data_IF_056102851118
#
_entry.id   IF_056102851118
#
_cell.length_a   1.000
_cell.length_b   1.000
_cell.length_c   1.000
_cell.angle_alpha   90.00
_cell.angle_beta   90.00
_cell.angle_gamma   90.00
#
_symmetry.space_group_name_H-M   'P 1'
#
loop_
_entity.id
_entity.type
_entity.pdbx_description
1 polymer ?
#
# COMPACT_ATOMS: atom_id res chain seq x y z
N UNK A 1 11.98 -38.05 -4.44
CA UNK A 1 12.72 -37.44 -3.26
C UNK A 1 12.20 -36.18 -2.62
N UNK A 2 12.27 -35.76 -1.45
CA UNK A 2 11.33 -35.04 -0.87
C UNK A 2 12.18 -33.73 -1.03
N UNK A 3 11.32 -32.76 -0.64
CA UNK A 3 11.98 -31.29 -0.76
C UNK A 3 12.66 -31.04 0.66
N UNK A 4 12.95 -31.74 1.71
CA UNK A 4 14.02 -31.82 2.78
C UNK A 4 15.46 -31.98 2.36
N UNK A 5 15.90 -33.09 0.88
CA UNK A 5 16.74 -32.50 0.46
C UNK A 5 17.54 -31.56 -0.03
N UNK A 6 16.57 -30.85 -0.44
CA UNK A 6 17.16 -29.15 -1.31
C UNK A 6 17.74 -28.34 0.27
N UNK A 7 16.84 -28.04 1.27
CA UNK A 7 17.05 -27.53 1.99
C UNK A 7 18.11 -28.17 2.93
N UNK A 8 18.54 -29.15 2.94
CA UNK A 8 20.32 -29.72 3.57
C UNK A 8 20.96 -29.15 2.72
N UNK A 9 21.26 -28.89 1.46
CA UNK A 9 22.20 -28.26 0.75
C UNK A 9 22.46 -27.05 1.19
N UNK A 10 21.72 -26.15 1.17
CA UNK A 10 21.63 -24.39 1.22
C UNK A 10 21.50 -24.24 2.52
N UNK A 11 21.43 -24.87 3.58
CA UNK A 11 21.95 -24.84 5.12
C UNK A 11 23.23 -25.32 5.33
N UNK A 12 23.87 -26.11 4.70
CA UNK A 12 25.36 -26.10 4.39
C UNK A 12 26.43 -25.52 3.78
N UNK A 13 25.89 -24.73 3.03
CA UNK A 13 26.07 -23.63 2.20
C UNK A 13 26.46 -22.35 3.20
N UNK A 14 25.91 -22.15 4.14
CA UNK A 14 26.00 -20.85 5.35
C UNK A 14 26.84 -21.44 6.68
N UNK A 15 27.88 -22.55 6.24
CA UNK A 15 28.16 -22.94 7.80
C UNK A 15 29.70 -23.59 7.51
N UNK A 16 30.03 -23.30 6.44
CA UNK A 16 31.38 -24.40 5.69
C UNK A 16 32.25 -23.24 5.16
N UNK A 17 32.61 -22.12 5.09
CA UNK A 17 34.00 -21.53 5.37
C UNK A 17 35.02 -21.71 6.12
N UNK A 18 35.90 -23.42 6.34
CA UNK A 18 37.23 -23.63 6.29
C UNK A 18 36.86 -25.25 6.53
N UNK A 19 37.02 -25.46 4.95
CA UNK A 19 38.01 -26.82 4.17
C UNK A 19 37.81 -27.09 3.22
N UNK A 20 38.95 -27.17 2.46
CA UNK A 20 38.18 -27.61 1.56
C UNK A 20 38.82 -29.46 1.77
N UNK A 21 37.67 -29.49 1.33
CA UNK A 21 37.10 -30.96 0.85
C UNK A 21 36.33 -31.01 -1.09
N UNK A 22 37.76 -31.01 -2.00
CA UNK A 22 37.05 -31.68 -3.44
C UNK A 22 35.85 -32.44 -3.57
N UNK A 23 34.78 -31.54 -3.53
CA UNK A 23 33.50 -32.13 -3.26
C UNK A 23 33.21 -32.24 -5.37
N UNK A 24 33.52 -33.33 -5.78
CA UNK A 24 32.70 -33.39 -7.12
C UNK A 24 31.56 -32.81 -7.56
N UNK A 25 31.12 -31.58 -7.74
CA UNK A 25 29.65 -31.25 -8.11
C UNK A 25 28.90 -32.50 -9.41
N UNK A 26 28.51 -33.46 -8.75
CA UNK A 26 27.62 -34.14 -9.66
C UNK A 26 26.46 -33.34 -9.43
N UNK A 27 25.89 -32.96 -11.11
CA UNK A 27 24.90 -32.04 -11.43
C UNK A 27 24.02 -34.00 -10.92
N UNK A 28 23.41 -33.66 -10.10
CA UNK A 28 21.74 -34.32 -9.91
C UNK A 28 20.57 -33.96 -11.13
N UNK A 29 20.87 -34.68 -12.04
CA UNK A 29 20.20 -34.56 -13.20
C UNK A 29 18.67 -35.86 -12.69
N UNK A 30 18.18 -34.82 -11.86
CA UNK A 30 16.87 -36.00 -11.91
C UNK A 30 15.44 -34.95 -12.25
N UNK A 31 13.95 -35.88 -12.40
CA UNK A 31 13.09 -34.95 -12.72
C UNK A 31 12.43 -34.00 -11.82
N UNK A 32 12.99 -32.60 -11.97
CA UNK A 32 12.24 -31.98 -10.62
C UNK A 32 10.72 -31.73 -11.09
N UNK A 33 9.85 -32.35 -10.60
CA UNK A 33 8.69 -31.80 -10.52
C UNK A 33 8.14 -30.12 -10.28
N UNK A 34 7.93 -29.88 -11.08
CA UNK A 34 7.51 -28.09 -10.72
C UNK A 34 5.89 -28.24 -10.36
N UNK A 35 5.27 -29.54 -10.07
CA UNK A 35 3.76 -29.29 -10.01
C UNK A 35 3.49 -28.76 -8.94
N UNK A 36 4.21 -27.99 -8.03
CA UNK A 36 3.98 -27.43 -6.81
C UNK A 36 3.94 -25.70 -7.29
N UNK A 37 4.35 -25.42 -8.56
CA UNK A 37 4.47 -23.96 -8.85
C UNK A 37 3.45 -23.28 -9.00
N UNK A 38 3.45 -22.18 -7.88
CA UNK A 38 2.05 -21.36 -8.70
C UNK A 38 2.43 -20.50 -10.14
N UNK A 39 3.66 -20.04 -10.03
CA UNK A 39 4.04 -18.86 -11.15
C UNK A 39 5.53 -18.93 -11.36
N UNK A 40 5.75 -19.26 -12.59
CA UNK A 40 7.43 -19.05 -13.14
C UNK A 40 6.99 -17.57 -14.21
N UNK A 41 8.11 -16.77 -13.46
CA UNK A 41 7.71 -15.74 -14.81
C UNK A 41 9.59 -15.08 -14.99
N UNK A 42 9.67 -14.37 -16.05
CA UNK A 42 11.23 -13.73 -16.11
C UNK A 42 10.29 -12.04 -16.36
N UNK A 43 11.43 -11.61 -15.89
CA UNK A 43 11.73 -10.31 -15.42
C UNK A 43 13.45 -10.04 -16.31
N UNK A 44 13.59 -9.57 -17.27
CA UNK A 44 14.58 -9.34 -18.08
C UNK A 44 15.83 -10.46 -18.47
N UNK A 45 16.52 -10.66 -17.22
CA UNK A 45 17.57 -11.98 -17.05
C UNK A 45 17.31 -12.76 -16.20
N UNK A 46 16.33 -12.21 -15.17
CA UNK A 46 15.95 -12.68 -13.63
C UNK A 46 14.91 -13.54 -14.03
N UNK A 47 14.76 -15.28 -13.94
CA UNK A 47 13.86 -16.19 -13.72
C UNK A 47 13.39 -15.98 -11.68
N UNK A 48 12.30 -15.88 -12.08
CA UNK A 48 11.63 -16.11 -10.61
C UNK A 48 10.60 -16.83 -10.60
N UNK A 49 10.47 -18.68 -9.45
CA UNK A 49 10.11 -19.81 -9.57
C UNK A 49 8.45 -19.19 -7.98
N UNK A 50 7.66 -19.31 -7.80
CA UNK A 50 6.97 -19.46 -6.64
C UNK A 50 6.43 -20.85 -6.24
N UNK A 51 6.04 -21.23 -5.35
CA UNK A 51 6.66 -22.65 -4.80
C UNK A 51 5.16 -22.61 -4.12
N UNK A 52 4.55 -21.96 -3.65
CA UNK A 52 3.09 -22.08 -2.86
C UNK A 52 2.47 -20.98 -2.92
N UNK A 53 1.17 -20.97 -2.66
CA UNK A 53 -0.31 -19.77 -1.97
C UNK A 53 0.02 -19.29 -0.55
N UNK A 54 0.42 -20.47 -0.09
CA UNK A 54 0.54 -20.70 1.46
C UNK A 54 1.58 -19.88 2.05
N UNK A 55 2.55 -20.04 1.68
CA UNK A 55 4.11 -20.09 1.98
C UNK A 55 4.70 -18.78 1.02
N UNK A 56 3.74 -17.62 0.00
CA UNK A 56 3.97 -16.95 -0.50
C UNK A 56 6.13 -16.00 -0.54
N UNK A 57 6.63 -16.44 0.50
CA UNK A 57 7.98 -15.74 1.10
C UNK A 57 8.89 -16.99 0.10
N UNK A 58 8.47 -18.14 0.02
CA UNK A 58 9.33 -19.35 -0.72
C UNK A 58 9.09 -18.48 -2.29
N UNK A 59 10.43 -17.92 -2.75
CA UNK A 59 10.70 -17.88 -3.90
C UNK A 59 12.03 -18.65 -4.38
N UNK A 60 12.18 -18.93 -5.68
CA UNK A 60 13.54 -19.11 -6.12
C UNK A 60 14.01 -17.92 -7.23
N UNK A 61 14.87 -17.20 -7.06
CA UNK A 61 15.07 -16.29 -8.03
C UNK A 61 16.94 -16.32 -8.47
N UNK A 62 16.38 -16.42 -9.27
CA UNK A 62 18.10 -16.73 -10.21
C UNK A 62 18.19 -15.50 -11.93
N UNK A 63 19.55 -15.28 -11.73
CA UNK A 63 20.20 -14.44 -12.98
C UNK A 63 20.43 -15.24 -14.16
N UNK A 64 19.70 -15.55 -15.41
CA UNK A 64 20.99 -16.13 -15.87
C UNK A 64 21.81 -15.22 -16.84
N UNK A 65 22.98 -16.55 -16.76
CA UNK A 65 24.32 -15.77 -17.28
C UNK A 65 24.17 -15.18 -18.65
N UNK A 66 23.77 -16.49 -19.48
CA UNK A 66 23.43 -16.47 -20.75
C UNK A 66 22.07 -17.67 -21.48
N UNK A 67 21.55 -16.67 -21.83
CA UNK A 67 20.30 -17.41 -22.79
C UNK A 67 18.98 -17.70 -21.86
N UNK A 68 18.41 -16.67 -21.40
CA UNK A 68 17.37 -16.80 -20.35
C UNK A 68 16.02 -16.97 -21.29
N UNK A 69 15.85 -17.19 -22.80
CA UNK A 69 14.51 -17.66 -23.32
C UNK A 69 14.95 -19.02 -23.33
N UNK A 70 15.94 -19.98 -23.68
CA UNK A 70 16.03 -21.63 -23.44
C UNK A 70 15.42 -21.63 -21.87
N UNK A 71 16.10 -20.89 -20.82
CA UNK A 71 15.52 -21.35 -19.33
C UNK A 71 14.07 -21.13 -19.43
N UNK A 72 13.85 -20.01 -19.80
CA UNK A 72 12.42 -20.21 -19.53
C UNK A 72 11.19 -20.79 -20.45
N UNK A 73 11.94 -21.41 -21.63
CA UNK A 73 11.20 -22.19 -22.38
C UNK A 73 11.12 -23.64 -21.92
N UNK A 74 12.48 -23.59 -21.21
CA UNK A 74 12.89 -25.17 -20.69
C UNK A 74 11.78 -25.35 -19.10
N UNK A 75 11.72 -24.45 -18.53
CA UNK A 75 10.79 -24.03 -17.41
C UNK A 75 8.97 -24.24 -17.59
N UNK A 76 8.84 -23.47 -18.92
CA UNK A 76 7.53 -23.54 -19.70
C UNK A 76 7.15 -24.66 -19.71
N UNK A 77 7.90 -25.51 -20.41
CA UNK A 77 7.72 -26.95 -21.15
C UNK A 77 7.26 -27.68 -19.90
N UNK A 78 7.85 -27.90 -18.93
CA UNK A 78 8.00 -28.72 -17.74
C UNK A 78 7.03 -28.33 -17.41
N UNK A 79 6.42 -26.47 -16.81
CA UNK A 79 5.26 -26.25 -15.84
C UNK A 79 3.68 -26.90 -16.79
N UNK A 80 3.83 -26.56 -18.14
CA UNK A 80 2.88 -27.03 -19.77
C UNK A 80 2.28 -28.09 -19.32
N UNK A 81 3.69 -29.48 -19.09
CA UNK A 81 3.42 -30.67 -19.62
C UNK A 81 2.13 -31.09 -18.65
N UNK A 82 1.57 -30.68 -17.92
CA UNK A 82 0.30 -30.84 -17.25
C UNK A 82 -0.92 -30.49 -17.73
N UNK A 83 -0.86 -29.29 -19.06
CA UNK A 83 -1.99 -28.74 -19.30
C UNK A 83 -1.52 -28.83 -20.76
N UNK A 84 -1.94 -30.00 -21.38
CA UNK A 84 -1.53 -30.51 -22.90
C UNK A 84 -2.39 -29.53 -23.83
N UNK A 85 -3.37 -28.85 -23.53
CA UNK A 85 -4.06 -27.87 -24.58
C UNK A 85 -3.21 -26.30 -23.98
N UNK A 86 -2.75 -26.38 -22.98
CA UNK A 86 -2.12 -25.03 -23.01
C UNK A 86 -0.91 -25.27 -23.79
N UNK A 87 -0.07 -26.74 -23.77
CA UNK A 87 1.46 -26.52 -24.51
C UNK A 87 1.26 -26.71 -26.00
N UNK A 88 0.02 -27.23 -26.15
CA UNK A 88 -0.20 -27.11 -28.12
C UNK A 88 -0.31 -26.03 -28.83
N UNK A 89 -0.74 -24.92 -27.50
CA UNK A 89 -1.15 -23.22 -28.17
C UNK A 89 -0.02 -22.50 -27.80
N UNK A 90 0.90 -22.74 -26.52
CA UNK A 90 1.34 -21.43 -26.00
C UNK A 90 2.68 -22.08 -26.82
N UNK A 91 3.48 -21.74 -27.89
CA UNK A 91 4.74 -22.09 -27.92
C UNK A 91 6.04 -21.29 -27.13
N UNK A 92 6.06 -20.56 -26.91
CA UNK A 92 6.95 -19.82 -25.66
C UNK A 92 6.44 -18.52 -25.14
N UNK A 93 6.61 -18.67 -23.76
CA UNK A 93 6.27 -18.02 -22.55
C UNK A 93 7.13 -17.04 -21.75
N UNK A 94 6.43 -16.10 -21.34
CA UNK A 94 7.15 -14.94 -20.32
C UNK A 94 6.63 -15.15 -19.18
N UNK A 95 5.55 -16.17 -19.00
CA UNK A 95 5.20 -16.05 -17.86
C UNK A 95 4.14 -17.12 -17.88
N UNK A 96 4.36 -18.17 -17.11
CA UNK A 96 3.20 -19.64 -16.93
C UNK A 96 2.69 -19.29 -14.93
N UNK A 97 2.05 -19.93 -15.19
CA UNK A 97 1.49 -20.03 -13.76
C UNK A 97 -0.64 -20.67 -13.38
N UNK A 98 -1.05 -20.85 -12.13
CA UNK A 98 -2.25 -20.98 -11.73
C UNK A 98 -2.41 -19.63 -11.20
N UNK A 99 -3.78 -19.08 -11.61
CA UNK A 99 -4.59 -18.13 -10.47
C UNK A 99 -5.94 -17.85 -10.63
N UNK A 100 -6.38 -17.15 -9.71
CA UNK A 100 -7.72 -17.15 -9.61
C UNK A 100 -8.64 -15.82 -10.83
N UNK A 101 -9.52 -15.61 -11.60
CA UNK A 101 -9.41 -15.01 -12.49
C UNK A 101 -11.65 -15.05 -12.25
N UNK A 102 -11.71 -13.74 -12.89
CA UNK A 102 -13.18 -13.61 -12.87
C UNK A 102 -13.25 -12.84 -13.73
N UNK A 103 -14.52 -13.10 -14.84
CA UNK A 103 -14.60 -12.40 -16.36
C UNK A 103 -15.74 -11.65 -15.68
N UNK A 104 -16.02 -10.29 -15.54
CA UNK A 104 -17.17 -9.73 -15.30
C UNK A 104 -16.90 -9.40 -14.30
N UNK A 105 -18.18 -8.29 -13.40
CA UNK A 105 -18.59 -7.30 -12.40
C UNK A 105 -18.90 -8.54 -11.19
N UNK A 106 -19.55 -9.82 -11.95
CA UNK A 106 -20.91 -10.31 -11.24
C UNK A 106 -20.57 -11.92 -11.36
N UNK A 107 -19.33 -12.64 -12.17
CA UNK A 107 -19.14 -14.01 -12.24
C UNK A 107 -18.81 -14.62 -11.19
N UNK A 108 -18.66 -15.32 -10.73
CA UNK A 108 -17.85 -16.19 -9.99
C UNK A 108 -16.31 -16.34 -9.91
N UNK A 109 -15.48 -16.51 -8.79
CA UNK A 109 -13.49 -16.53 -9.22
C UNK A 109 -13.59 -17.97 -9.60
N UNK A 110 -12.75 -18.31 -10.53
CA UNK A 110 -12.38 -19.21 -11.23
C UNK A 110 -11.22 -19.49 -11.39
N UNK A 111 -10.64 -20.74 -10.62
CA UNK A 111 -9.24 -21.37 -11.02
C UNK A 111 -8.65 -21.80 -12.24
N UNK A 112 -7.87 -21.10 -12.60
CA UNK A 112 -7.64 -21.37 -14.10
C UNK A 112 -5.60 -21.74 -13.97
N UNK A 113 -5.15 -22.46 -15.24
CA UNK A 113 -3.99 -22.26 -15.63
C UNK A 113 -3.39 -21.26 -16.51
N UNK A 114 -2.09 -20.94 -16.66
CA UNK A 114 -2.01 -19.97 -18.41
C UNK A 114 -0.85 -19.88 -18.48
N UNK A 115 -0.58 -19.80 -19.38
CA UNK A 115 0.94 -19.06 -20.05
C UNK A 115 0.35 -18.28 -20.62
N UNK A 116 1.47 -16.78 -20.63
CA UNK A 116 1.58 -15.52 -20.70
C UNK A 116 2.49 -15.63 -22.26
N UNK A 117 2.28 -15.39 -23.64
CA UNK A 117 3.49 -15.03 -24.80
C UNK A 117 2.96 -13.73 -24.87
N UNK A 118 3.96 -12.67 -24.70
CA UNK A 118 4.01 -10.90 -24.88
C UNK A 118 3.04 -10.29 -24.08
N UNK A 119 1.93 -9.80 -25.04
CA UNK A 119 0.42 -9.63 -24.06
C UNK A 119 -0.92 -9.96 -24.47
N UNK A 120 -0.71 -11.53 -24.83
CA UNK A 120 -1.84 -12.64 -25.19
C UNK A 120 -1.11 -13.67 -24.23
N UNK A 121 -2.19 -14.03 -23.05
CA UNK A 121 -2.46 -15.13 -22.30
C UNK A 121 -3.49 -15.54 -22.96
N UNK A 122 -3.20 -16.96 -22.56
CA UNK A 122 -3.95 -18.32 -22.70
C UNK A 122 -4.23 -18.78 -21.58
N UNK A 123 -5.26 -19.16 -21.30
CA UNK A 123 -5.88 -20.21 -20.05
C UNK A 123 -6.62 -20.93 -20.54
N UNK A 124 -6.94 -22.06 -19.74
CA UNK A 124 -7.65 -23.47 -19.39
C UNK A 124 -8.35 -23.05 -18.16
N UNK A 125 -9.56 -23.35 -18.00
CA UNK A 125 -9.89 -23.37 -16.56
C UNK A 125 -9.84 -24.65 -15.92
N UNK A 126 -9.10 -24.78 -14.97
CA UNK A 126 -9.27 -26.23 -14.07
C UNK A 126 -10.42 -27.09 -13.65
N UNK A 127 -11.37 -26.56 -13.80
CA UNK A 127 -12.99 -27.14 -13.69
C UNK A 127 -13.69 -27.71 -14.89
N UNK A 128 -12.63 -27.15 -15.98
CA UNK A 128 -13.39 -27.56 -17.36
C UNK A 128 -12.26 -27.07 -18.51
N UNK A 129 -11.07 -27.65 -18.23
CA UNK A 129 -9.91 -27.62 -19.24
C UNK A 129 -10.00 -28.07 -20.50
N UNK A 130 -11.12 -28.45 -21.37
CA UNK A 130 -11.39 -28.87 -22.21
C UNK A 130 -11.86 -27.46 -23.53
N UNK A 131 -11.36 -26.94 -23.06
CA UNK A 131 -11.42 -25.21 -23.72
C UNK A 131 -10.64 -24.32 -23.71
N UNK A 132 -9.82 -23.77 -24.46
CA UNK A 132 -8.62 -22.83 -24.53
C UNK A 132 -8.92 -21.37 -24.24
N UNK A 133 -9.38 -20.35 -24.03
CA UNK A 133 -9.58 -18.91 -23.64
C UNK A 133 -7.75 -18.20 -24.29
N UNK A 134 -8.32 -17.26 -24.96
CA UNK A 134 -7.50 -15.99 -25.69
C UNK A 134 -7.54 -15.25 -24.63
N UNK A 135 -6.80 -14.00 -24.49
CA UNK A 135 -6.85 -12.82 -24.08
C UNK A 135 -5.77 -12.01 -24.02
N UNK A 136 -6.13 -11.11 -24.85
CA UNK A 136 -5.31 -9.98 -24.81
C UNK A 136 -5.24 -9.25 -23.92
N UNK A 137 -4.19 -9.25 -23.02
CA UNK A 137 -4.24 -8.34 -21.60
C UNK A 137 -4.45 -7.45 -21.68
N UNK A 138 -3.94 -6.35 -23.12
CA UNK A 138 -4.38 -5.12 -23.21
C UNK A 138 -5.88 -4.52 -23.05
N UNK A 139 -6.35 -5.72 -23.68
CA UNK A 139 -8.07 -5.99 -23.70
C UNK A 139 -8.61 -6.58 -22.27
N UNK A 140 -7.71 -7.20 -21.42
CA UNK A 140 -7.94 -7.72 -20.02
C UNK A 140 -8.54 -6.09 -19.41
N UNK A 141 -9.30 -5.95 -18.71
CA UNK A 141 -9.74 -4.71 -17.85
C UNK A 141 -9.38 -5.05 -16.83
N UNK A 142 -7.81 -4.56 -16.69
CA UNK A 142 -7.64 -4.68 -15.20
C UNK A 142 -8.31 -3.81 -14.83
N UNK A 143 -9.55 -3.88 -14.17
CA UNK A 143 -10.57 -2.75 -13.32
C UNK A 143 -9.87 -2.75 -12.01
N UNK A 144 -8.96 -2.06 -12.00
CA UNK A 144 -8.81 -1.52 -10.58
C UNK A 144 -7.50 -2.25 -10.14
N UNK A 145 -6.76 -1.62 -9.19
CA UNK A 145 -6.24 -1.89 -7.95
C UNK A 145 -7.26 -1.90 -7.12
N UNK A 146 -7.30 -3.14 -6.62
CA UNK A 146 -8.42 -3.55 -5.37
C UNK A 146 -7.62 -2.54 -3.97
N UNK A 147 -7.83 -1.64 -2.95
CA UNK A 147 -7.60 -1.62 -1.72
C UNK A 147 -8.37 -2.35 -0.75
N UNK A 148 -8.06 -2.81 0.19
CA UNK A 148 -8.92 -3.48 1.70
C UNK A 148 -9.73 -2.05 2.28
N UNK A 149 -10.37 -2.01 2.71
CA UNK A 149 -11.26 -1.03 3.43
C UNK A 149 -11.68 -1.70 4.70
N UNK A 150 -11.11 -1.61 5.97
CA UNK A 150 -11.77 -1.90 7.33
C UNK A 150 -12.57 -1.35 7.65
N UNK A 151 -13.19 -1.76 8.56
CA UNK A 151 -14.63 -1.40 9.03
C UNK A 151 -14.86 -1.16 10.20
N UNK A 152 -14.37 -0.19 11.11
CA UNK A 152 -14.14 -0.38 12.64
C UNK A 152 -12.51 -0.51 12.93
N UNK A 153 -12.45 -0.12 13.56
CA UNK A 153 -10.94 -0.37 14.41
C UNK A 153 -11.49 -1.75 15.41
N UNK A 154 -10.85 -2.80 14.48
CA UNK A 154 -10.61 -4.29 14.95
C UNK A 154 -12.13 -5.08 14.29
N UNK A 155 -12.70 -5.11 13.13
CA UNK A 155 -13.21 -5.68 12.54
C UNK A 155 -12.19 -6.65 11.64
N UNK A 156 -12.13 -7.95 11.67
CA UNK A 156 -11.33 -8.78 10.73
C UNK A 156 -11.94 -9.06 9.63
N UNK A 157 -13.10 -8.36 8.98
CA UNK A 157 -13.48 -8.46 7.91
C UNK A 157 -13.28 -7.31 6.98
N UNK A 158 -12.59 -6.44 5.72
CA UNK A 158 -12.29 -5.61 5.24
C UNK A 158 -13.01 -5.90 4.27
N UNK A 159 -13.40 -4.77 3.24
CA UNK A 159 -13.81 -4.92 2.15
C UNK A 159 -12.96 -4.56 1.09
N UNK A 160 -13.33 -4.87 -0.02
CA UNK A 160 -12.39 -4.59 -1.04
C UNK A 160 -13.14 -3.82 -2.08
N UNK A 161 -12.53 -2.17 -2.15
CA UNK A 161 -13.43 -1.37 -3.54
C UNK A 161 -12.07 -0.91 -4.60
N UNK A 162 -11.95 -0.40 -5.21
CA UNK A 162 -11.41 -0.02 -6.74
C UNK A 162 -10.77 1.02 -5.69
N UNK A 163 -9.24 1.26 -5.96
CA UNK A 163 -8.43 2.36 -5.43
C UNK A 163 -8.85 3.94 -6.80
N UNK A 164 -9.33 3.63 -7.56
CA UNK A 164 -10.05 5.05 -8.22
C UNK A 164 -11.25 5.80 -7.72
N UNK A 165 -12.22 5.19 -6.79
CA UNK A 165 -13.16 5.99 -5.75
C UNK A 165 -12.73 6.82 -5.17
N UNK A 166 -13.66 7.82 -5.09
CA UNK A 166 -13.43 8.78 -4.29
C UNK A 166 -13.89 8.57 -2.86
N UNK A 167 -12.96 8.94 -1.42
CA UNK A 167 -13.74 8.46 0.00
C UNK A 167 -15.22 8.79 -0.11
N UNK A 168 -15.72 9.74 -0.41
CA UNK A 168 -17.32 9.63 -0.20
C UNK A 168 -17.92 8.60 -0.87
N UNK A 169 -17.47 8.20 -2.30
CA UNK A 169 -18.30 6.97 -3.04
C UNK A 169 -18.06 5.73 -2.16
N UNK A 170 -16.86 5.63 -1.32
CA UNK A 170 -16.83 4.69 -0.56
C UNK A 170 -17.42 4.36 0.84
N UNK A 171 -17.47 5.79 0.83
CA UNK A 171 -18.67 6.09 2.35
C UNK A 171 -19.89 5.28 1.95
N UNK A 172 -20.30 5.86 0.89
CA UNK A 172 -21.70 5.32 -0.10
C UNK A 172 -21.97 4.01 0.20
N UNK A 173 -20.75 3.03 -0.33
CA UNK A 173 -20.52 1.81 -0.64
C UNK A 173 -20.88 1.34 0.88
N UNK A 174 -19.94 1.51 1.57
CA UNK A 174 -19.80 1.01 2.96
C UNK A 174 -21.25 0.73 3.58
N UNK A 175 -22.06 2.12 3.51
CA UNK A 175 -23.50 2.60 4.16
C UNK A 175 -24.28 1.28 3.07
N UNK A 176 -24.77 1.73 2.30
CA UNK A 176 -25.31 0.40 1.60
C UNK A 176 -24.87 -1.12 1.55
N UNK A 177 -24.29 -1.32 2.29
CA UNK A 177 -23.88 -2.72 1.87
C UNK A 177 -24.78 -3.50 3.37
N UNK A 178 -25.29 -4.56 2.98
CA UNK A 178 -26.22 -5.30 3.42
C UNK A 178 -25.39 -5.76 4.69
N UNK A 179 -26.11 -5.85 6.22
CA UNK A 179 -25.76 -5.81 7.41
C UNK A 179 -24.95 -5.15 7.59
N UNK A 180 -24.66 -3.46 7.07
CA UNK A 180 -24.49 -2.61 8.02
C UNK A 180 -25.80 -2.04 9.04
N UNK A 181 -25.30 -2.26 10.50
CA UNK A 181 -26.10 -2.10 11.41
C UNK A 181 -26.08 -0.82 12.03
N UNK A 182 -25.41 -0.25 11.71
CA UNK A 182 -25.49 1.13 12.03
C UNK A 182 -26.21 2.64 11.73
N UNK A 183 -26.50 3.49 12.36
CA UNK A 183 -27.67 4.78 12.14
C UNK A 183 -26.73 4.98 10.57
N UNK A 184 -27.84 5.17 9.25
CA UNK A 184 -27.36 5.63 8.32
C UNK A 184 -26.47 7.01 7.81
N UNK A 185 -27.28 7.64 8.45
CA UNK A 185 -27.25 9.27 9.08
C UNK A 185 -25.88 9.55 9.79
N UNK A 186 -25.41 8.53 10.44
CA UNK A 186 -23.95 9.06 10.97
C UNK A 186 -23.09 9.57 10.41
N UNK A 187 -22.52 10.42 10.52
CA UNK A 187 -20.95 10.89 10.45
C UNK A 187 -19.98 9.90 9.87
N UNK A 188 -19.75 9.24 8.92
CA UNK A 188 -18.40 8.30 8.52
C UNK A 188 -17.69 9.06 7.52
N UNK A 189 -16.80 8.58 7.71
CA UNK A 189 -15.34 9.09 6.88
C UNK A 189 -14.58 7.59 6.66
N UNK A 190 -13.42 8.02 5.43
CA UNK A 190 -12.64 7.14 5.34
C UNK A 190 -11.24 7.76 6.24
N UNK A 191 -10.56 7.03 6.46
CA UNK A 191 -9.16 7.69 7.35
C UNK A 191 -8.31 6.74 6.72
N UNK A 192 -6.94 7.27 6.25
CA UNK A 192 -5.78 6.93 6.02
C UNK A 192 -5.21 6.39 7.56
N UNK A 193 -4.70 5.66 8.02
CA UNK A 193 -3.91 5.14 8.57
C UNK A 193 -2.47 4.16 8.52
N UNK A 194 -1.49 5.34 9.47
CA UNK A 194 0.18 4.26 9.39
C UNK A 194 0.59 4.00 11.09
N UNK A 195 1.97 3.99 11.03
CA UNK A 195 2.49 3.83 12.37
C UNK A 195 1.78 2.98 13.24
N UNK A 196 1.03 2.01 12.55
CA UNK A 196 0.59 0.97 13.40
C UNK A 196 -0.74 1.73 14.02
N UNK A 197 -1.35 2.30 13.58
CA UNK A 197 -2.67 3.05 14.21
C UNK A 197 -2.36 4.61 15.00
N UNK A 198 -0.96 4.93 15.33
CA UNK A 198 -0.39 5.79 15.78
C UNK A 198 -0.43 7.35 14.99
N UNK A 199 -0.76 7.43 14.36
CA UNK A 199 -0.94 8.50 12.90
C UNK A 199 -2.86 8.12 11.83
N UNK A 200 -3.00 9.06 12.21
CA UNK A 200 -4.54 8.87 11.27
C UNK A 200 -5.13 10.21 10.59
N UNK A 201 -5.26 10.26 9.55
CA UNK A 201 -6.26 11.31 8.95
C UNK A 201 -7.18 10.93 8.01
N UNK A 202 -8.46 11.67 8.15
CA UNK A 202 -9.63 11.87 7.34
C UNK A 202 -9.39 12.44 6.01
N UNK A 203 -9.59 11.55 5.04
CA UNK A 203 -9.55 11.66 3.87
C UNK A 203 -10.68 12.60 3.21
N UNK A 204 -10.44 13.82 2.53
CA UNK A 204 -11.64 14.77 1.76
C UNK A 204 -12.54 13.90 0.79
N UNK A 205 -13.29 14.21 0.69
CA UNK A 205 -14.73 13.95 0.25
C UNK A 205 -14.29 12.95 -1.55
N UNK A 206 -13.74 14.16 -1.84
CA UNK A 206 -12.98 14.06 -3.69
C UNK A 206 -11.77 12.96 -3.63
N UNK A 207 -10.84 12.91 -2.44
CA UNK A 207 -9.95 12.38 -2.77
C UNK A 207 -9.79 11.14 -2.64
N UNK A 208 -9.29 10.51 -3.97
CA UNK A 208 -9.12 9.03 -4.37
C UNK A 208 -7.86 8.40 -4.14
N UNK A 209 -8.36 7.37 -3.07
CA UNK A 209 -7.69 6.00 -2.56
C UNK A 209 -6.43 5.94 -3.24
N UNK A 210 -6.25 6.10 -4.77
CA UNK A 210 -4.94 5.95 -4.77
C UNK A 210 -4.30 6.81 -4.74
N UNK A 211 -4.37 8.32 -3.78
CA UNK A 211 -3.51 9.32 -3.87
C UNK A 211 -2.82 8.26 -2.56
N UNK A 212 -3.37 7.81 -1.23
CA UNK A 212 -3.13 7.41 -0.02
C UNK A 212 -2.26 6.27 -0.51
N UNK A 213 -2.10 5.06 -1.28
CA UNK A 213 -1.58 4.27 -1.91
C UNK A 213 0.01 4.57 -2.44
N UNK A 214 -0.66 5.30 -3.53
CA UNK A 214 0.17 5.53 -4.75
C UNK A 214 1.36 6.41 -4.56
N UNK A 215 1.26 7.72 -4.04
CA UNK A 215 1.88 8.60 -3.26
C UNK A 215 1.84 9.14 -2.09
N UNK A 216 1.66 8.54 -1.34
CA UNK A 216 1.70 8.44 0.24
C UNK A 216 2.55 7.27 0.50
N UNK A 217 2.12 5.72 0.35
CA UNK A 217 2.73 4.56 1.21
C UNK A 217 3.66 3.99 -0.03
N UNK A 218 3.39 3.94 -1.17
CA UNK A 218 4.17 3.63 -1.97
C UNK A 218 6.13 4.39 -1.94
N UNK A 219 5.78 5.88 -2.06
CA UNK A 219 6.93 6.62 -2.18
C UNK A 219 7.68 6.61 -0.24
N UNK A 220 7.14 6.46 0.48
CA UNK A 220 7.46 6.72 1.83
C UNK A 220 7.72 5.19 2.18
N UNK A 221 7.56 4.17 1.55
CA UNK A 221 7.74 2.74 2.03
C UNK A 221 6.88 2.55 3.08
N UNK A 222 6.11 3.15 3.13
CA UNK A 222 4.96 2.51 4.27
C UNK A 222 4.48 1.58 4.01
N UNK A 223 4.78 0.09 5.27
CA UNK A 223 4.63 -0.72 5.18
C UNK A 223 2.83 -1.64 6.04
N UNK A 224 2.40 -0.81 6.72
CA UNK A 224 1.65 -1.02 7.67
C UNK A 224 0.16 0.00 7.15
N UNK A 225 0.05 0.97 6.16
CA UNK A 225 -0.31 1.40 6.18
C UNK A 225 -1.77 0.94 6.04
N UNK A 226 -2.85 1.13 6.15
CA UNK A 226 -4.17 0.78 5.89
C UNK A 226 -5.44 1.68 6.09
N UNK A 227 -6.43 1.46 4.99
CA UNK A 227 -8.06 2.25 5.07
C UNK A 227 -8.90 2.07 6.07
N UNK A 228 -9.32 3.03 6.43
CA UNK A 228 -10.43 2.76 8.06
C UNK A 228 -11.57 3.52 7.09
N UNK A 229 -13.09 2.67 7.46
CA UNK A 229 -13.99 3.38 7.41
C UNK A 229 -14.85 3.35 8.95
N UNK A 230 -14.77 4.70 9.30
CA UNK A 230 -15.48 4.56 11.07
C UNK A 230 -16.00 5.71 11.56
N UNK A 231 -16.32 6.12 12.04
CA UNK A 231 -17.20 7.14 12.84
C UNK A 231 -16.60 8.75 12.70
N UNK A 232 -17.04 9.49 12.19
CA UNK A 232 -16.13 11.03 12.43
C UNK A 232 -16.74 11.66 13.47
N UNK A 233 -15.74 11.41 14.78
CA UNK A 233 -16.07 12.07 15.98
C UNK A 233 -15.81 13.19 15.99
N UNK A 234 -15.42 14.05 15.22
CA UNK A 234 -14.90 15.34 15.30
C UNK A 234 -15.38 16.14 13.31
N UNK A 235 -16.16 16.16 12.79
CA UNK A 235 -16.36 16.22 11.45
C UNK A 235 -16.35 17.58 11.13
N UNK A 236 -15.47 17.97 10.16
CA UNK A 236 -15.43 18.97 9.93
C UNK A 236 -16.57 20.03 9.84
N UNK A 237 -16.27 21.65 10.44
CA UNK A 237 -17.25 22.32 10.39
C UNK A 237 -17.30 23.64 9.59
N UNK A 238 -17.92 24.04 8.51
CA UNK A 238 -17.24 24.85 7.40
C UNK A 238 -17.92 25.92 7.61
N UNK A 239 -18.51 26.34 9.32
CA UNK A 239 -18.40 27.15 10.11
C UNK A 239 -17.78 27.90 10.80
N UNK A 240 -16.81 27.23 11.38
CA UNK A 240 -15.73 27.30 12.09
C UNK A 240 -14.11 27.79 11.46
N UNK A 241 -14.27 28.85 10.33
CA UNK A 241 -13.25 29.69 9.33
C UNK A 241 -12.96 30.31 10.35
N UNK A 242 -12.27 30.05 11.61
CA UNK A 242 -11.30 31.07 12.27
C UNK A 242 -10.11 31.02 11.76
N UNK A 243 -9.57 32.14 11.42
CA UNK A 243 -7.85 32.23 11.10
C UNK A 243 -6.57 31.56 12.10
N UNK A 244 -6.40 30.67 12.42
CA UNK A 244 -5.54 29.92 13.15
C UNK A 244 -4.21 30.55 13.65
N UNK A 245 -3.99 31.41 14.63
CA UNK A 245 -2.88 31.66 15.60
C UNK A 245 -2.68 31.44 16.62
N UNK A 246 -1.72 30.64 17.61
CA UNK A 246 -1.64 30.21 18.59
C UNK A 246 -0.08 29.89 18.98
N UNK A 247 0.05 29.77 20.17
CA UNK A 247 1.45 28.99 20.70
C UNK A 247 1.01 27.65 20.61
N UNK A 248 2.47 26.80 20.21
CA UNK A 248 2.12 25.08 20.46
C UNK A 248 3.61 24.82 20.89
N UNK A 249 3.74 23.33 21.06
CA UNK A 249 4.61 22.79 21.06
C UNK A 249 5.46 22.03 20.23
N UNK A 250 6.65 22.09 19.17
CA UNK A 250 6.63 21.20 18.05
C UNK A 250 8.64 20.77 18.52
N UNK A 251 8.25 19.55 17.61
CA UNK A 251 9.59 18.71 18.00
C UNK A 251 9.29 18.13 16.45
N UNK A 252 11.07 18.16 16.04
CA UNK A 252 11.64 18.00 14.80
C UNK A 252 11.92 16.63 14.50
N UNK A 253 11.79 16.21 12.90
CA UNK A 253 12.15 15.07 12.61
C UNK A 253 13.46 14.15 13.46
N UNK A 254 13.14 13.16 14.22
CA UNK A 254 14.25 12.47 14.91
C UNK A 254 14.54 13.04 16.25
N UNK A 255 13.58 13.56 16.41
CA UNK A 255 13.72 14.29 18.04
C UNK A 255 12.09 14.20 18.84
N UNK A 256 13.19 13.98 19.98
CA UNK A 256 11.72 13.34 21.05
C UNK A 256 11.95 15.03 22.12
N UNK A 257 12.37 16.03 21.79
CA UNK A 257 12.16 16.94 22.55
C UNK A 257 11.56 18.17 21.80
N UNK A 258 10.56 19.20 22.85
CA UNK A 258 9.57 19.81 22.02
C UNK A 258 10.31 21.21 22.22
N UNK A 259 9.65 22.16 21.68
CA UNK A 259 10.22 23.23 22.28
C UNK A 259 8.89 24.35 21.59
N UNK A 260 8.53 25.43 22.37
CA UNK A 260 7.58 26.92 22.13
C UNK A 260 7.54 27.54 20.73
N UNK A 261 6.67 27.29 19.95
CA UNK A 261 6.57 28.18 19.15
C UNK A 261 5.30 29.00 18.81
N UNK A 262 5.14 30.43 18.05
CA UNK A 262 4.48 30.65 17.56
C UNK A 262 3.75 30.57 16.10
N UNK A 263 2.58 29.57 16.38
CA UNK A 263 1.75 28.95 14.69
C UNK A 263 1.08 29.75 14.19
N UNK A 264 0.76 30.35 13.12
CA UNK A 264 0.02 30.80 12.17
C UNK A 264 -0.10 30.79 10.92
N UNK A 265 -1.62 30.74 10.22
CA UNK A 265 -1.81 30.15 9.13
C UNK A 265 -2.33 31.30 8.31
N UNK A 266 -1.01 31.48 7.12
CA UNK A 266 -1.40 32.82 6.40
C UNK A 266 -0.93 32.47 4.74
N UNK A 267 -2.05 33.38 4.20
CA UNK A 267 -1.70 33.73 3.18
C UNK A 267 -2.66 32.53 2.55
N UNK A 268 -3.61 31.54 3.28
CA UNK A 268 -4.56 30.99 2.79
C UNK A 268 -4.24 29.40 2.54
N UNK A 269 -2.49 29.44 2.18
CA UNK A 269 -1.55 27.87 1.87
C UNK A 269 -0.65 28.07 2.78
N UNK A 270 -0.24 28.55 3.44
CA UNK A 270 1.27 28.65 4.71
C UNK A 270 0.71 28.51 5.47
N UNK A 271 1.26 27.40 6.47
CA UNK A 271 1.25 27.49 8.06
C UNK A 271 3.10 27.79 8.60
N UNK A 272 3.13 29.17 9.03
CA UNK A 272 4.45 29.54 9.69
C UNK A 272 4.61 29.12 10.97
N UNK A 273 6.05 29.30 11.39
CA UNK A 273 6.21 28.85 12.86
C UNK A 273 7.57 29.76 13.26
N UNK A 274 7.34 30.59 14.03
CA UNK A 274 7.99 31.19 14.64
C UNK A 274 8.36 31.04 16.23
N UNK A 275 9.81 31.26 16.29
CA UNK A 275 10.86 31.20 17.51
C UNK A 275 11.26 32.49 18.09
N UNK A 276 10.76 32.72 19.30
CA UNK A 276 11.09 34.22 19.36
C UNK A 276 11.10 35.29 18.35
N UNK A 277 10.13 35.30 17.85
CA UNK A 277 10.08 36.38 16.87
C UNK A 277 10.27 36.14 15.42
N UNK A 278 11.30 35.13 15.09
CA UNK A 278 12.24 34.91 14.00
C UNK A 278 11.51 33.51 13.40
N UNK A 279 11.24 34.02 11.82
CA UNK A 279 10.27 32.57 11.36
C UNK A 279 11.32 31.83 11.50
N UNK A 280 11.26 30.21 11.62
CA UNK A 280 11.93 28.91 12.37
C UNK A 280 11.32 28.20 10.82
N UNK A 281 10.04 28.07 10.52
CA UNK A 281 9.65 26.48 9.39
C UNK A 281 8.29 27.82 8.97
N UNK A 282 8.21 27.00 7.24
CA UNK A 282 7.41 27.56 6.75
C UNK A 282 7.06 26.14 5.79
N UNK A 283 5.37 25.74 5.79
CA UNK A 283 5.08 24.74 5.40
C UNK A 283 3.68 24.75 4.43
N UNK A 284 3.95 24.79 2.99
CA UNK A 284 3.05 24.46 2.36
C UNK A 284 1.61 23.87 2.29
N UNK A 285 0.57 24.24 2.29
CA UNK A 285 -0.15 23.06 2.61
C UNK A 285 -0.69 22.25 1.72
N UNK A 286 -0.56 22.44 0.25
CA UNK A 286 -0.37 21.82 -0.95
C UNK A 286 1.07 20.61 -0.55
N UNK A 287 1.66 20.94 -0.25
CA UNK A 287 3.09 19.83 -0.44
C UNK A 287 2.72 19.15 1.09
N UNK A 288 1.79 19.21 1.99
CA UNK A 288 2.43 18.84 3.16
C UNK A 288 0.90 17.56 3.04
N UNK A 289 1.24 16.20 4.42
CA UNK A 289 -0.11 15.66 4.64
C UNK A 289 0.09 15.90 6.52
N UNK A 290 -1.26 16.04 6.95
CA UNK A 290 -1.26 16.10 8.06
C UNK A 290 -2.06 15.07 8.97
N UNK A 291 -1.21 14.64 9.85
CA UNK A 291 -2.05 13.43 10.45
C UNK A 291 -2.55 13.73 12.32
N UNK A 292 -3.60 13.40 12.81
CA UNK A 292 -3.79 13.47 13.77
C UNK A 292 -3.22 12.22 14.63
N UNK A 293 -2.40 12.84 16.24
CA UNK A 293 -1.97 11.76 16.66
C UNK A 293 0.11 12.28 16.55
N UNK A 294 0.27 11.27 16.61
CA UNK A 294 2.36 11.24 17.54
C UNK A 294 2.86 9.80 17.53
N UNK A 295 3.52 9.41 17.21
CA UNK A 295 4.41 7.87 17.12
C UNK A 295 4.83 7.92 18.32
N UNK A 296 4.09 6.55 19.08
CA UNK A 296 4.31 6.15 20.17
C UNK A 296 5.56 6.87 21.30
N UNK A 297 6.71 6.67 20.65
CA UNK A 297 7.97 7.35 21.29
C UNK A 297 8.25 8.52 21.29
N UNK A 298 7.21 9.63 20.63
CA UNK A 298 7.22 11.08 21.22
C UNK A 298 6.69 11.09 22.41
N UNK A 299 7.46 11.80 23.18
CA UNK A 299 7.16 12.18 24.48
C UNK A 299 6.46 13.30 24.34
N UNK A 300 5.32 13.43 23.65
CA UNK A 300 4.59 14.57 23.49
C UNK A 300 3.73 15.36 24.91
N UNK A 301 4.04 16.80 24.86
CA UNK A 301 3.78 17.00 26.02
C UNK A 301 2.25 17.43 26.78
N UNK A 302 1.67 17.03 25.50
CA UNK A 302 0.16 17.26 25.49
C UNK A 302 -0.74 15.88 24.48
N UNK A 303 -1.67 16.11 25.11
CA UNK A 303 -2.49 14.31 24.41
C UNK A 303 -2.89 15.13 22.83
N UNK A 304 -2.88 16.33 22.65
CA UNK A 304 -4.18 16.53 21.13
C UNK A 304 -2.30 16.92 20.21
N UNK A 305 -2.37 16.11 19.40
CA UNK A 305 -1.19 16.14 18.39
C UNK A 305 -1.50 16.06 17.22
N UNK A 306 -0.47 16.79 16.04
CA UNK A 306 -1.10 16.68 14.44
C UNK A 306 0.77 16.18 14.04
N UNK A 307 1.23 15.44 13.03
CA UNK A 307 1.99 15.37 12.81
C UNK A 307 2.03 15.46 11.41
N UNK A 308 3.25 16.32 10.71
CA UNK A 308 3.12 17.35 9.25
C UNK A 308 4.09 16.02 8.68
N UNK A 309 3.97 15.54 7.48
CA UNK A 309 4.76 14.51 6.59
C UNK A 309 4.98 15.25 5.40
N UNK A 310 6.19 15.75 4.86
CA UNK A 310 6.22 16.62 3.21
C UNK A 310 6.01 15.35 2.30
N UNK A 311 5.24 15.76 1.33
CA UNK A 311 4.61 14.66 0.38
C UNK A 311 5.73 13.90 -0.69
N UNK A 312 7.04 14.98 -0.62
CA UNK A 312 8.34 14.37 -1.69
C UNK A 312 9.20 13.66 -1.22
N UNK A 313 9.47 14.03 0.35
CA UNK A 313 10.53 13.82 1.18
C UNK A 313 10.20 12.84 2.36
N UNK A 314 9.46 12.49 2.42
CA UNK A 314 9.04 11.73 3.90
C UNK A 314 8.92 10.06 3.73
N UNK A 315 9.71 9.76 4.93
CA UNK A 315 9.92 8.21 4.50
C UNK A 315 9.46 7.49 6.63
N UNK A 316 9.14 6.50 6.08
CA UNK A 316 8.46 5.95 7.19
C UNK A 316 9.44 4.83 7.82
N UNK A 317 10.83 4.61 7.58
CA UNK A 317 12.06 4.27 8.06
C UNK A 317 12.25 5.27 9.15
N UNK A 318 12.37 6.35 9.48
CA UNK A 318 12.55 6.81 10.92
C UNK A 318 12.27 6.26 12.00
N UNK A 319 12.60 6.36 13.06
CA UNK A 319 11.82 6.14 14.19
C UNK A 319 11.12 7.54 15.02
N UNK A 320 11.40 8.53 14.31
CA UNK A 320 10.38 9.98 14.88
C UNK A 320 10.11 10.77 13.48
N UNK A 321 9.13 9.98 12.55
CA UNK A 321 8.99 10.76 11.32
C UNK A 321 8.08 12.04 11.51
N UNK A 322 8.56 13.01 10.32
CA UNK A 322 7.73 14.17 10.30
C UNK A 322 7.89 15.69 11.67
N UNK A 323 7.48 16.46 11.51
CA UNK A 323 7.02 17.64 12.32
C UNK A 323 5.55 17.24 13.66
N UNK A 324 6.31 17.14 14.07
CA UNK A 324 4.93 16.78 15.70
C UNK A 324 4.56 17.82 16.55
N UNK A 325 3.60 18.45 16.37
CA UNK A 325 2.89 19.48 16.67
C UNK A 325 1.93 18.93 17.78
N UNK A 326 2.51 20.09 19.26
CA UNK A 326 1.49 19.00 20.49
C UNK A 326 0.33 21.17 20.79
N UNK A 327 -0.21 20.72 20.85
CA UNK A 327 -1.94 21.66 21.63
C UNK A 327 -1.75 21.76 22.85
N UNK A 328 -1.93 22.30 23.74
CA UNK A 328 -2.43 22.40 25.06
C UNK A 328 -3.97 21.58 24.67
N UNK A 329 -4.74 22.69 24.10
CA UNK A 329 -6.21 22.09 24.31
C UNK A 329 -6.61 21.61 22.87
N UNK A 330 -7.93 20.67 22.78
CA UNK A 330 -8.45 20.34 21.86
C UNK A 330 -9.07 21.20 20.82
N UNK A 331 -9.84 22.26 21.54
CA UNK A 331 -9.98 23.13 20.37
C UNK A 331 -9.27 23.84 19.13
N UNK A 332 -7.96 24.06 19.83
CA UNK A 332 -7.16 24.69 19.33
C UNK A 332 -6.10 23.75 18.09
N UNK A 333 -5.97 22.31 18.49
CA UNK A 333 -6.24 21.07 17.33
C UNK A 333 -6.93 20.98 16.33
N UNK A 334 -8.40 21.00 16.56
CA UNK A 334 -9.41 20.87 15.82
C UNK A 334 -9.76 22.27 15.07
N UNK A 335 -9.21 23.63 15.54
CA UNK A 335 -9.55 24.84 14.85
C UNK A 335 -8.21 24.83 13.78
N UNK A 336 -6.82 23.91 14.26
CA UNK A 336 -6.47 24.06 13.34
C UNK A 336 -6.54 23.03 11.92
N UNK A 337 -7.09 22.09 12.40
CA UNK A 337 -7.42 20.98 11.61
C UNK A 337 -8.13 21.71 10.34
N UNK A 338 -9.22 22.06 11.12
CA UNK A 338 -10.39 22.37 10.29
C UNK A 338 -9.82 23.47 9.08
N UNK A 339 -8.66 24.30 9.55
CA UNK A 339 -8.45 25.71 8.66
C UNK A 339 -7.62 24.91 7.63
N UNK A 340 -6.80 23.75 7.91
CA UNK A 340 -5.87 23.10 6.61
C UNK A 340 -7.34 22.27 5.54
N UNK A 341 -8.39 21.43 6.58
CA UNK A 341 -9.19 21.07 5.52
C UNK A 341 -10.23 22.48 4.66
N UNK A 342 -10.04 23.08 5.10
CA UNK A 342 -10.50 24.51 4.26
C UNK A 342 -9.68 24.67 2.77
N UNK A 343 -8.62 24.29 3.71
CA UNK A 343 -7.67 25.16 2.48
C UNK A 343 -7.53 23.78 1.22
N UNK A 344 -7.37 23.05 1.86
CA UNK A 344 -7.30 21.55 0.75
C UNK A 344 -8.50 21.67 -0.03
N UNK A 345 -9.25 21.69 0.46
CA UNK A 345 -10.77 21.67 -0.17
C UNK A 345 -11.05 23.12 -0.98
N UNK A 346 -10.38 23.65 -1.18
CA UNK A 346 -9.94 24.92 -2.34
C UNK A 346 -10.92 26.09 -1.46
N UNK A 347 -11.25 26.51 -0.30
CA UNK A 347 -11.65 26.91 0.54
C UNK A 347 -10.50 28.29 0.30
N UNK A 348 -10.82 29.92 0.06
CA UNK A 348 -10.12 31.12 0.12
C UNK A 348 -10.34 31.46 1.58
N UNK A 349 -8.70 31.86 2.59
CA UNK A 349 -9.25 32.23 3.67
C UNK A 349 -9.98 33.61 3.78
N UNK A 350 -11.01 34.52 4.20
CA UNK A 350 -11.76 35.32 4.01
C UNK A 350 -10.06 36.46 4.47
N UNK A 351 -9.98 38.08 3.60
CA UNK A 351 -8.71 38.57 3.92
C UNK A 351 -8.69 39.13 5.59
N UNK A 352 -7.41 38.91 6.10
CA UNK A 352 -7.42 39.57 7.32
C UNK A 352 -7.30 41.17 7.30
N UNK A 353 -7.94 41.67 7.79
CA UNK A 353 -8.69 42.75 7.62
C UNK A 353 -7.76 43.59 9.42
N UNK A 354 -6.85 43.89 9.12
CA UNK A 354 -5.89 44.76 10.31
C UNK A 354 -7.14 45.53 10.69
N UNK A 355 -7.84 45.58 12.04
CA UNK A 355 -8.24 46.71 12.72
C UNK A 355 -6.78 47.81 13.62
#
# INVERSE_FOLDING_TARGET
>A
MSLFSLRKKLSLKKKKESEKVAETEDCLAGPFSLLGCELICREENTITIRLNEREATKSVVFTTEKDVETWMLLLGECWLSEYELLRSSVQEVNACGTFWLRQGATSEWMYAAAGLHERTMFYVLLDSPDYIYELDVRKARADGLLVPIHVWERENRPFNVKIDLAAEEVCRKAVARRGFDAPQDGNYAIFEVILSGALSRRLPPFEKLSVSVLDHWLPWQCTDGYLLFDHDNWPYDGNEIEFYTGKVKIAEPGSKTFHSYEVSVEGGVKITAYKHDKLWKEWIVADSVFYSGCGANRKAPYAHNVTILDKKTATMTEKLVGYCISFCLMPERTRFLNMIQFIETGGQPPPLVHL
#
